data_IF_069010175492
#
_entry.id   IF_069010175492
#
_cell.length_a   1.000
_cell.length_b   1.000
_cell.length_c   1.000
_cell.angle_alpha   90.00
_cell.angle_beta   90.00
_cell.angle_gamma   90.00
#
_symmetry.space_group_name_H-M   'P 1'
#
loop_
_entity.id
_entity.type
_entity.pdbx_description
1 polymer ?
#
# COMPACT_ATOMS: atom_id res chain seq x y z
N UNK A 1 2.35 -16.67 8.98
CA UNK A 1 1.83 -15.31 9.38
C UNK A 1 0.86 -14.86 9.22
N UNK A 2 0.54 -14.50 7.54
CA UNK A 2 -0.69 -13.66 7.46
C UNK A 2 -2.00 -14.14 7.28
N UNK A 3 -1.60 -15.74 6.43
CA UNK A 3 -2.80 -16.38 6.46
C UNK A 3 -3.51 -16.71 7.94
N UNK A 4 -2.55 -16.49 9.07
CA UNK A 4 -3.01 -17.04 10.50
C UNK A 4 -3.44 -15.92 10.85
N UNK A 5 -3.34 -14.55 10.89
CA UNK A 5 -4.01 -13.22 10.89
C UNK A 5 -5.51 -13.20 10.55
N UNK A 6 -5.95 -14.01 9.62
CA UNK A 6 -7.13 -14.01 9.52
C UNK A 6 -8.50 -14.94 10.14
N UNK A 7 -8.87 -14.48 11.06
CA UNK A 7 -9.67 -14.63 12.31
C UNK A 7 -10.72 -15.70 11.34
N UNK A 8 -11.73 -16.03 12.70
CA UNK A 8 -12.83 -17.34 12.15
C UNK A 8 -13.58 -16.78 11.19
N UNK A 9 -13.81 -15.32 11.22
CA UNK A 9 -15.08 -14.68 9.95
C UNK A 9 -14.37 -14.34 8.61
N UNK A 10 -13.05 -14.81 8.50
CA UNK A 10 -12.06 -14.16 6.90
C UNK A 10 -11.77 -12.80 7.38
N UNK A 11 -11.55 -12.31 8.61
CA UNK A 11 -11.19 -10.60 8.01
C UNK A 11 -9.67 -10.78 9.00
N UNK A 12 -8.38 -9.79 8.17
CA UNK A 12 -7.76 -9.22 8.67
C UNK A 12 -7.82 -8.30 8.86
N UNK A 13 -7.03 -7.54 10.06
CA UNK A 13 -6.17 -6.15 9.85
C UNK A 13 -4.84 -6.21 9.81
N UNK A 14 -3.88 -5.83 8.78
CA UNK A 14 -2.59 -5.65 9.02
C UNK A 14 -2.24 -4.26 9.80
N UNK A 15 -0.83 -4.34 10.83
CA UNK A 15 -0.45 -2.68 10.77
C UNK A 15 0.60 -2.90 9.49
N UNK A 16 1.31 -1.76 9.77
CA UNK A 16 2.42 -1.29 8.74
C UNK A 16 3.39 -2.15 8.87
N UNK A 17 3.34 -3.68 8.73
CA UNK A 17 4.01 -5.11 8.75
C UNK A 17 5.39 -4.79 7.55
N UNK A 18 4.99 -4.43 6.14
CA UNK A 18 5.64 -4.00 5.18
C UNK A 18 6.69 -2.99 4.91
N UNK A 19 6.58 -2.22 6.36
CA UNK A 19 8.40 -1.00 6.20
C UNK A 19 9.43 -2.23 6.30
N UNK A 20 8.99 -3.24 7.18
CA UNK A 20 10.65 -3.64 7.36
C UNK A 20 10.96 -4.74 5.87
N UNK A 21 10.10 -4.87 5.12
CA UNK A 21 10.07 -5.70 3.91
C UNK A 21 10.65 -4.70 2.81
N UNK A 22 11.76 -6.15 1.91
CA UNK A 22 12.26 -5.49 0.81
C UNK A 22 11.45 -5.41 -0.27
N UNK A 23 11.59 -4.74 -1.19
CA UNK A 23 11.03 -4.44 -2.53
C UNK A 23 10.54 -6.05 -2.92
N UNK A 24 10.73 -6.93 -2.78
CA UNK A 24 10.77 -8.46 -3.60
C UNK A 24 9.78 -9.04 -2.52
N UNK A 25 9.90 -8.77 -1.72
CA UNK A 25 8.65 -9.33 -0.22
C UNK A 25 7.96 -8.51 0.17
N UNK A 26 7.34 -7.19 -0.44
CA UNK A 26 6.73 -6.53 -0.78
C UNK A 26 5.84 -7.13 -1.73
N UNK A 27 6.08 -7.27 -3.05
CA UNK A 27 5.55 -7.95 -4.65
C UNK A 27 4.97 -9.31 -3.56
N UNK A 28 5.65 -10.16 -3.30
CA UNK A 28 4.75 -11.55 -2.96
C UNK A 28 3.85 -10.70 -1.68
N UNK A 29 3.48 -9.95 -0.75
CA UNK A 29 2.60 -9.91 -0.33
C UNK A 29 1.64 -9.32 -1.22
N UNK A 30 1.54 -8.97 -1.88
CA UNK A 30 0.92 -7.99 -2.99
C UNK A 30 0.03 -9.01 -3.21
N UNK A 31 0.57 -9.91 -3.89
CA UNK A 31 -0.29 -11.81 -4.43
C UNK A 31 -0.71 -12.16 -3.52
N UNK A 32 -0.40 -12.35 -2.24
CA UNK A 32 -0.91 -12.70 -0.84
C UNK A 32 -2.28 -12.49 -0.82
N UNK A 33 -2.30 -11.36 -0.54
CA UNK A 33 -3.41 -9.81 -0.23
C UNK A 33 -4.32 -10.42 -1.45
N UNK A 34 -4.26 -10.49 -2.70
CA UNK A 34 -5.15 -10.37 -3.49
C UNK A 34 -5.35 -12.08 -3.61
N UNK A 35 -4.28 -12.90 -3.34
CA UNK A 35 -5.58 -14.52 -3.00
C UNK A 35 -6.30 -14.31 -1.90
N UNK A 36 -5.73 -13.90 -1.19
CA UNK A 36 -6.62 -14.05 0.08
C UNK A 36 -8.30 -13.07 0.28
N UNK A 37 -8.13 -11.90 -0.57
CA UNK A 37 -9.20 -11.48 -0.73
C UNK A 37 -10.31 -12.13 -2.03
N UNK A 38 -9.53 -13.33 -2.88
CA UNK A 38 -9.67 -13.42 -4.45
C UNK A 38 -10.67 -14.67 -3.46
N UNK A 39 -9.77 -15.67 -2.33
CA UNK A 39 -10.79 -16.13 -1.59
C UNK A 39 -11.79 -15.97 -0.62
N UNK A 40 -12.40 -14.70 -0.71
CA UNK A 40 -13.30 -14.16 0.30
C UNK A 40 -13.27 -13.34 1.72
N UNK A 41 -11.62 -13.50 1.67
CA UNK A 41 -11.16 -12.80 2.88
C UNK A 41 -11.33 -11.27 2.82
N UNK A 42 -11.68 -10.72 3.55
CA UNK A 42 -11.53 -9.03 4.36
C UNK A 42 -9.88 -8.78 4.73
N UNK A 43 -9.44 -7.90 3.63
CA UNK A 43 -7.72 -7.59 3.97
C UNK A 43 -7.64 -6.12 4.84
N UNK A 44 -7.72 -5.33 5.84
CA UNK A 44 -7.68 -4.12 6.20
C UNK A 44 -6.15 -3.71 5.99
N UNK A 45 -5.80 -2.80 5.63
CA UNK A 45 -3.88 -2.70 5.47
C UNK A 45 -3.78 -0.79 5.07
N UNK A 46 -3.66 -0.23 6.17
CA UNK A 46 -3.04 1.07 6.43
C UNK A 46 -1.80 0.67 5.63
N UNK A 47 -1.02 1.44 5.06
CA UNK A 47 0.19 1.62 4.31
C UNK A 47 1.09 2.85 3.65
N UNK A 48 1.82 2.85 3.95
CA UNK A 48 2.64 4.05 3.36
C UNK A 48 3.58 3.70 1.96
N UNK A 49 3.52 2.17 1.58
CA UNK A 49 3.77 1.96 0.33
C UNK A 49 2.90 2.12 -0.84
N UNK A 50 3.72 2.42 -1.88
CA UNK A 50 2.76 2.63 -3.06
C UNK A 50 2.53 1.12 -4.13
N UNK A 51 3.79 0.38 -3.36
CA UNK A 51 3.38 -1.24 -4.00
C UNK A 51 2.50 -2.24 -3.51
N UNK A 52 1.84 -1.83 -2.64
CA UNK A 52 0.75 -2.90 -1.25
C UNK A 52 -0.81 -2.51 -1.75
N UNK A 53 -0.29 -1.29 -2.11
CA UNK A 53 -1.69 -0.07 -2.63
C UNK A 53 -2.24 -0.15 -3.89
N UNK A 54 -0.71 -1.10 -4.61
CA UNK A 54 -1.04 -1.52 -6.31
C UNK A 54 -2.05 -2.68 -6.43
N UNK A 55 -2.23 -3.53 -5.25
CA UNK A 55 -3.00 -4.45 -5.40
C UNK A 55 -4.40 -4.64 -6.22
N UNK A 56 -4.21 -5.57 -7.02
CA UNK A 56 -5.70 -5.48 -8.07
C UNK A 56 -6.92 -5.90 -6.90
N UNK A 57 -7.83 -5.20 -7.61
CA UNK A 57 -8.86 -5.22 -6.49
C UNK A 57 -9.19 -4.14 -5.69
N UNK A 58 -7.85 -3.86 -5.24
CA UNK A 58 -7.99 -3.13 -3.70
C UNK A 58 -8.91 -1.75 -3.90
N UNK A 59 -9.68 -1.54 -2.87
CA UNK A 59 -10.49 -0.48 -2.75
C UNK A 59 -9.26 0.36 -1.64
N UNK A 60 -8.84 1.53 -2.47
CA UNK A 60 -8.16 2.55 -1.88
C UNK A 60 -8.58 3.76 -1.14
N UNK A 61 -8.50 3.88 -0.13
CA UNK A 61 -8.36 4.99 0.80
C UNK A 61 -7.68 5.83 1.20
N UNK A 62 -7.70 7.26 0.83
CA UNK A 62 -6.00 7.82 0.76
C UNK A 62 -6.64 8.81 1.91
N UNK A 63 -6.12 8.98 3.29
CA UNK A 63 -5.69 9.87 4.52
C UNK A 63 -5.30 10.75 4.33
N UNK A 64 -5.32 12.27 4.10
CA UNK A 64 -5.09 13.69 4.67
C UNK A 64 -6.01 14.26 5.22
N UNK A 65 -5.49 15.81 5.19
CA UNK A 65 -6.23 17.22 5.77
C UNK A 65 -7.76 17.19 5.48
N UNK A 66 -7.55 16.50 4.03
CA UNK A 66 -9.71 16.69 4.26
C UNK A 66 -10.45 15.56 4.34
N UNK A 67 -9.67 14.82 5.88
CA UNK A 67 -10.44 13.75 6.15
C UNK A 67 -10.01 12.05 4.95
N UNK A 68 -11.13 11.65 4.95
CA UNK A 68 -10.58 10.62 4.08
C UNK A 68 -11.51 10.58 2.49
N UNK A 69 -10.56 10.20 1.45
CA UNK A 69 -11.08 9.87 -0.06
C UNK A 69 -11.11 8.63 -0.53
N UNK A 70 -12.05 8.58 -1.55
CA UNK A 70 -11.54 7.12 -2.54
C UNK A 70 -10.64 7.33 -3.72
N UNK A 71 -9.75 6.88 -3.96
CA UNK A 71 -8.83 7.50 -4.97
C UNK A 71 -8.82 6.00 -5.81
N UNK A 72 -8.55 5.94 -7.06
CA UNK A 72 -7.89 4.84 -7.79
C UNK A 72 -5.85 4.92 -7.42
N UNK A 73 -5.56 4.04 -7.89
CA UNK A 73 -4.17 3.83 -7.42
C UNK A 73 -3.03 5.02 -7.87
N UNK A 74 -3.52 5.23 -9.96
CA UNK A 74 -2.88 6.12 -10.96
C UNK A 74 -3.27 7.95 -10.21
N UNK A 75 -4.19 8.42 -9.33
CA UNK A 75 -4.59 9.57 -9.10
C UNK A 75 -3.70 9.67 -7.58
N UNK A 76 -3.19 9.23 -7.32
CA UNK A 76 -2.30 9.51 -6.00
C UNK A 76 -1.12 10.26 -6.40
N UNK A 77 -1.35 11.87 -5.29
CA UNK A 77 -0.14 12.98 -5.29
C UNK A 77 1.11 11.98 -5.11
N UNK A 78 1.20 11.17 -4.10
CA UNK A 78 2.59 10.18 -4.19
C UNK A 78 2.88 9.40 -5.14
N UNK A 79 2.19 8.82 -6.21
CA UNK A 79 2.81 8.48 -7.47
C UNK A 79 3.53 9.20 -8.40
N UNK A 80 3.00 10.51 -8.67
CA UNK A 80 3.31 11.39 -9.13
C UNK A 80 5.02 11.85 -8.06
N UNK A 81 4.58 12.54 -7.42
CA UNK A 81 5.81 12.65 -6.06
C UNK A 81 7.31 11.61 -6.78
N UNK A 82 6.86 10.42 -6.74
CA UNK A 82 7.90 8.83 -6.85
C UNK A 82 8.23 9.11 -8.44
N UNK A 83 7.33 9.30 -9.35
CA UNK A 83 7.84 9.26 -10.86
C UNK A 83 8.55 10.48 -11.30
N UNK A 84 8.23 12.09 -10.63
CA UNK A 84 9.65 12.58 -10.92
C UNK A 84 10.98 12.54 -10.46
N UNK A 85 10.78 11.69 -9.09
CA UNK A 85 11.92 11.71 -8.30
C UNK A 85 12.72 10.60 -9.11
N UNK A 86 11.72 9.55 -9.77
CA UNK A 86 12.90 8.85 -9.98
C UNK A 86 13.37 8.94 -11.17
N UNK A 87 12.69 9.83 -12.12
CA UNK A 87 12.79 10.81 -13.81
C UNK A 87 14.06 11.13 -13.42
N UNK A 88 14.32 12.43 -12.33
CA UNK A 88 15.57 13.28 -12.21
C UNK A 88 15.87 13.51 -10.77
N UNK A 89 16.39 12.26 -10.32
CA UNK A 89 16.93 12.86 -8.91
C UNK A 89 17.62 13.87 -8.14
N UNK A 90 18.41 13.86 -9.00
CA UNK A 90 19.74 15.64 -9.02
C UNK A 90 18.86 16.46 -8.90
N UNK A 91 17.56 17.03 -9.59
CA UNK A 91 16.43 17.63 -9.47
C UNK A 91 16.06 17.93 -8.34
N UNK A 92 15.32 16.51 -7.87
CA UNK A 92 14.80 16.99 -6.37
C UNK A 92 15.17 17.27 -4.86
N UNK A 93 14.57 18.43 -4.68
CA UNK A 93 15.11 19.24 -3.60
C UNK A 93 15.40 17.94 -2.54
N UNK A 94 16.94 18.37 -2.45
CA UNK A 94 18.12 17.74 -1.11
C UNK A 94 17.68 17.78 0.28
N UNK A 95 16.36 18.96 0.59
CA UNK A 95 16.19 19.63 1.83
C UNK A 95 15.09 18.93 2.52
N UNK A 96 14.66 17.61 2.63
CA UNK A 96 13.70 16.94 3.45
C UNK A 96 14.22 17.12 5.09
N UNK A 97 13.39 17.91 5.41
CA UNK A 97 13.47 18.52 7.33
C UNK A 97 12.45 17.70 7.48
N UNK A 98 13.17 16.59 8.48
CA UNK A 98 12.35 15.68 9.32
C UNK A 98 11.24 16.08 10.07
#
# INVERSE_FOLDING_TARGET
MLREMVDSRGRCVMGESEAALSFTLRLRLVDLIHELGWRGAQVVCPTHSSILAATSGADIIELGEYGFRRVTWDERDRLDHWRRYLANPDRSPRHIVV
#
